data_IF_731979381300
#
_entry.id   IF_731979381300
#
_cell.length_a   1.000
_cell.length_b   1.000
_cell.length_c   1.000
_cell.angle_alpha   90.00
_cell.angle_beta   90.00
_cell.angle_gamma   90.00
#
_symmetry.space_group_name_H-M   'P 1'
#
loop_
_entity.id
_entity.type
_entity.pdbx_description
1 polymer ?
#
# COMPACT_ATOMS: atom_id res chain seq x y z
N UNK A 1 -11.60 67.70 50.17
CA UNK A 1 -10.98 67.07 51.47
C UNK A 1 -10.06 65.56 50.85
N UNK A 2 -8.93 65.66 51.85
CA UNK A 2 -7.96 65.12 51.60
C UNK A 2 -7.88 63.55 52.11
N UNK A 3 -6.96 63.32 51.63
CA UNK A 3 -5.15 62.93 51.88
C UNK A 3 -4.65 61.93 50.66
N UNK A 4 -2.93 62.35 50.12
CA UNK A 4 -1.90 62.04 49.46
C UNK A 4 -1.81 60.70 50.77
N UNK A 5 -0.72 59.97 50.01
CA UNK A 5 0.64 59.66 50.49
C UNK A 5 0.81 58.33 49.22
N UNK A 6 2.08 58.83 49.16
CA UNK A 6 3.12 57.95 48.62
C UNK A 6 4.16 56.50 49.61
N UNK A 7 3.93 55.65 49.20
CA UNK A 7 5.76 54.91 49.92
C UNK A 7 6.30 54.57 48.89
N UNK A 8 7.54 55.13 49.35
CA UNK A 8 8.95 54.65 48.37
C UNK A 8 10.19 53.41 49.29
N UNK A 9 11.05 52.85 48.37
CA UNK A 9 11.98 51.63 48.44
C UNK A 9 12.09 50.53 48.90
N UNK A 10 12.81 50.27 48.33
CA UNK A 10 13.09 48.76 48.26
C UNK A 10 14.13 48.21 46.85
N UNK A 11 15.12 48.66 46.85
CA UNK A 11 16.93 48.14 46.51
C UNK A 11 17.33 46.95 46.84
N UNK A 12 17.58 46.07 45.96
CA UNK A 12 18.76 44.86 45.92
C UNK A 12 19.30 44.19 44.52
N UNK A 13 20.16 45.00 44.44
CA UNK A 13 20.90 44.29 43.20
C UNK A 13 21.65 42.95 43.74
N UNK A 14 21.46 42.10 42.66
CA UNK A 14 22.89 40.88 42.50
C UNK A 14 22.60 41.04 40.98
N UNK A 15 24.12 41.26 40.05
CA UNK A 15 24.34 41.20 39.01
C UNK A 15 24.69 39.98 38.57
N UNK A 16 24.56 39.77 37.27
CA UNK A 16 25.61 38.87 36.25
C UNK A 16 25.72 39.39 35.05
N UNK A 17 27.28 39.57 34.72
CA UNK A 17 26.93 40.22 33.02
C UNK A 17 27.40 39.34 32.28
N UNK A 18 27.67 40.09 30.77
CA UNK A 18 28.26 39.68 30.09
C UNK A 18 26.83 39.12 28.96
N UNK A 19 27.00 39.48 27.63
CA UNK A 19 27.72 40.46 26.83
C UNK A 19 27.23 40.52 25.65
N UNK A 20 27.28 42.02 25.25
CA UNK A 20 27.10 42.49 23.77
C UNK A 20 27.20 41.79 22.51
N UNK A 21 26.43 41.90 21.47
CA UNK A 21 26.78 42.06 20.13
C UNK A 21 25.35 42.74 19.97
N UNK A 22 26.01 44.14 18.78
CA UNK A 22 25.08 45.30 18.66
C UNK A 22 24.91 44.83 16.94
N UNK A 23 23.58 45.37 16.37
CA UNK A 23 23.35 45.27 15.31
C UNK A 23 23.91 46.35 14.94
N UNK A 24 24.23 46.34 13.15
CA UNK A 24 24.72 47.13 12.47
C UNK A 24 24.14 47.51 11.32
N UNK A 25 23.78 48.46 10.85
CA UNK A 25 22.70 48.97 9.15
C UNK A 25 23.87 48.66 8.54
N UNK A 26 23.40 48.49 6.96
CA UNK A 26 23.70 48.77 5.73
C UNK A 26 22.98 48.25 4.50
N UNK A 27 22.20 48.86 4.04
CA UNK A 27 21.63 48.39 2.57
C UNK A 27 22.43 49.31 1.62
N UNK A 28 23.04 48.33 0.66
CA UNK A 28 22.87 49.35 -0.65
C UNK A 28 22.64 48.71 -1.64
N UNK A 29 21.23 49.64 -2.57
CA UNK A 29 21.00 49.46 -3.66
C UNK A 29 21.60 49.28 -5.28
N UNK A 30 21.70 47.79 -5.87
CA UNK A 30 21.54 48.26 -7.25
C UNK A 30 21.46 46.38 -7.77
N UNK A 31 21.20 46.40 -9.21
CA UNK A 31 20.30 44.86 -9.62
C UNK A 31 21.00 44.40 -10.74
N UNK A 32 20.75 42.95 -10.54
CA UNK A 32 21.91 41.87 -11.42
C UNK A 32 20.44 41.70 -12.43
N UNK A 33 20.98 42.40 -13.56
CA UNK A 33 20.02 41.76 -14.56
C UNK A 33 20.23 40.31 -15.14
N UNK A 34 19.91 39.51 -14.74
CA UNK A 34 19.95 38.31 -15.90
C UNK A 34 18.97 37.83 -16.81
N UNK A 35 19.91 38.01 -17.96
CA UNK A 35 19.41 37.45 -19.04
C UNK A 35 18.68 36.37 -19.43
N UNK A 36 17.58 35.90 -19.45
CA UNK A 36 17.14 35.10 -20.56
C UNK A 36 17.36 34.77 -21.42
N UNK A 37 18.71 34.22 -22.29
CA UNK A 37 18.80 32.99 -23.75
C UNK A 37 17.63 32.67 -23.68
N UNK A 38 17.12 32.33 -24.83
CA UNK A 38 16.27 31.46 -25.42
C UNK A 38 17.20 30.16 -25.44
N UNK A 39 16.46 29.06 -25.07
CA UNK A 39 16.49 27.98 -25.28
C UNK A 39 15.82 27.54 -26.67
N UNK A 40 16.95 26.98 -27.69
CA UNK A 40 16.22 26.59 -29.13
C UNK A 40 15.68 25.26 -28.74
N UNK A 41 14.41 25.35 -29.48
CA UNK A 41 13.71 23.65 -29.81
C UNK A 41 14.48 23.36 -30.63
N UNK A 42 15.22 21.91 -29.98
CA UNK A 42 15.85 21.23 -31.12
C UNK A 42 14.63 20.06 -31.50
N UNK A 43 13.92 19.77 -32.70
CA UNK A 43 12.65 19.14 -32.79
C UNK A 43 13.34 18.15 -33.29
N UNK A 44 13.43 16.93 -32.13
CA UNK A 44 14.07 15.53 -32.66
C UNK A 44 12.97 14.94 -33.13
N UNK A 45 13.11 13.84 -34.35
CA UNK A 45 12.20 12.92 -35.00
C UNK A 45 11.12 12.21 -34.11
N UNK A 46 10.12 11.98 -34.23
CA UNK A 46 8.98 11.29 -33.59
C UNK A 46 9.54 9.68 -34.26
N UNK A 47 9.88 9.08 -33.51
CA UNK A 47 9.75 7.37 -33.87
C UNK A 47 8.72 7.16 -32.94
N UNK A 48 7.86 6.22 -33.58
CA UNK A 48 6.58 5.78 -32.77
C UNK A 48 6.54 4.69 -31.58
N UNK A 49 6.01 4.77 -30.89
CA UNK A 49 6.16 3.44 -29.50
C UNK A 49 5.77 2.28 -30.58
N UNK A 50 6.37 1.30 -29.82
CA UNK A 50 6.18 -0.38 -30.46
C UNK A 50 4.62 -0.28 -29.85
N UNK A 51 3.72 -1.05 -30.39
CA UNK A 51 2.53 -1.39 -30.96
C UNK A 51 3.11 -2.25 -29.15
N UNK A 52 1.60 -2.98 -28.60
CA UNK A 52 1.24 -3.76 -27.35
C UNK A 52 1.75 -4.95 -28.08
N UNK A 53 2.47 -5.26 -27.05
CA UNK A 53 2.51 -7.14 -27.71
C UNK A 53 1.11 -7.66 -27.34
N UNK A 54 0.89 -7.84 -28.33
CA UNK A 54 -0.31 -8.82 -27.80
C UNK A 54 0.10 -9.85 -27.05
N UNK A 55 -0.46 -10.05 -25.82
CA UNK A 55 -0.43 -11.30 -25.15
C UNK A 55 -1.10 -12.59 -26.14
N UNK A 56 -0.29 -13.38 -26.44
CA UNK A 56 -0.75 -14.53 -27.00
C UNK A 56 -1.02 -15.53 -25.71
N UNK A 57 -2.31 -15.33 -25.87
CA UNK A 57 -2.94 -16.43 -24.96
C UNK A 57 -2.60 -17.85 -25.35
N UNK A 58 -1.18 -18.48 -24.68
CA UNK A 58 -0.94 -19.62 -24.56
C UNK A 58 -1.16 -20.36 -23.42
N UNK A 59 -2.84 -20.47 -24.00
CA UNK A 59 -3.79 -21.33 -23.00
C UNK A 59 -3.29 -22.71 -23.49
N UNK A 60 -2.06 -23.03 -23.79
CA UNK A 60 -1.78 -24.10 -24.77
C UNK A 60 -1.53 -25.82 -23.80
N UNK A 61 -2.97 -25.88 -23.52
CA UNK A 61 -3.19 -26.70 -22.49
C UNK A 61 -2.13 -28.20 -22.62
N UNK A 62 -1.17 -28.01 -22.11
CA UNK A 62 -0.08 -29.23 -22.42
C UNK A 62 -0.65 -30.93 -21.73
N UNK A 63 -1.46 -31.19 -22.73
CA UNK A 63 -2.30 -32.96 -22.95
C UNK A 63 -0.70 -33.36 -22.48
N UNK A 64 -0.28 -34.12 -21.17
CA UNK A 64 0.59 -34.93 -20.80
C UNK A 64 -0.37 -36.27 -21.65
N UNK A 65 -0.36 -36.66 -22.99
CA UNK A 65 -0.99 -37.67 -23.94
C UNK A 65 0.08 -38.69 -22.94
N UNK A 66 -0.18 -39.63 -22.12
CA UNK A 66 0.19 -40.44 -21.55
C UNK A 66 1.29 -41.20 -22.57
N UNK A 67 2.43 -41.65 -22.30
CA UNK A 67 3.44 -41.97 -23.14
C UNK A 67 3.35 -43.67 -22.68
N UNK A 68 2.26 -44.22 -23.08
CA UNK A 68 1.77 -45.83 -23.09
C UNK A 68 3.21 -46.56 -23.50
N UNK A 69 4.20 -46.43 -23.06
CA UNK A 69 5.55 -47.06 -23.70
C UNK A 69 5.58 -48.52 -24.54
N UNK A 70 5.08 -48.85 -25.67
CA UNK A 70 4.66 -49.44 -26.94
C UNK A 70 5.70 -50.68 -26.92
N UNK A 71 5.55 -51.37 -25.51
CA UNK A 71 6.20 -53.10 -25.50
C UNK A 71 5.94 -53.52 -26.68
N UNK A 72 6.62 -54.22 -27.41
CA UNK A 72 5.65 -54.79 -28.79
C UNK A 72 5.48 -56.05 -27.78
N UNK A 73 4.25 -56.69 -27.49
CA UNK A 73 3.45 -57.78 -27.39
C UNK A 73 3.39 -58.62 -27.80
N UNK A 74 4.06 -59.95 -28.34
CA UNK A 74 4.27 -60.75 -29.69
C UNK A 74 2.49 -60.56 -29.48
N UNK A 75 1.97 -61.61 -31.23
CA UNK A 75 0.41 -61.48 -31.18
C UNK A 75 0.44 -62.48 -30.65
N UNK A 76 -1.12 -62.85 -29.79
CA UNK A 76 -1.87 -63.90 -28.80
C UNK A 76 -2.09 -64.89 -30.17
N UNK A 77 -1.54 -66.07 -29.58
CA UNK A 77 -1.92 -67.47 -30.73
C UNK A 77 -2.76 -67.17 -31.17
N UNK A 78 -3.28 -67.24 -32.33
CA UNK A 78 -4.45 -67.82 -33.11
C UNK A 78 -5.69 -68.75 -32.12
N UNK A 79 -6.23 -68.80 -31.30
CA UNK A 79 -7.45 -69.79 -30.99
C UNK A 79 -7.59 -69.66 -29.98
N UNK A 80 -7.21 -68.77 -28.69
CA UNK A 80 -7.62 -68.61 -27.47
C UNK A 80 -8.80 -67.61 -27.23
N UNK A 81 -10.03 -67.15 -27.81
CA UNK A 81 -10.69 -65.61 -28.11
C UNK A 81 -11.38 -66.24 -26.63
N UNK A 82 -11.51 -65.79 -25.46
CA UNK A 82 -12.84 -65.60 -24.32
C UNK A 82 -13.12 -66.36 -24.09
N UNK A 83 -12.96 -67.79 -23.85
CA UNK A 83 -14.08 -68.98 -23.06
C UNK A 83 -12.89 -69.12 -21.99
N UNK A 84 -13.89 -69.43 -20.87
CA UNK A 84 -12.69 -69.84 -19.87
C UNK A 84 -12.42 -71.29 -19.38
N UNK A 85 -11.42 -71.54 -20.54
CA UNK A 85 -11.13 -73.29 -20.96
C UNK A 85 -9.96 -73.06 -19.83
N UNK A 86 -10.01 -74.50 -19.23
CA UNK A 86 -8.61 -75.10 -18.22
C UNK A 86 -7.92 -75.06 -20.54
N UNK A 87 -6.25 -74.66 -19.77
CA UNK A 87 -5.16 -74.25 -20.57
C UNK A 87 -4.68 -75.69 -21.14
N UNK A 88 -4.84 -76.69 -19.99
CA UNK A 88 -4.83 -77.84 -20.15
C UNK A 88 -5.26 -79.16 -19.72
N UNK A 89 -5.56 -80.28 -20.43
CA UNK A 89 -6.49 -81.06 -20.15
C UNK A 89 -6.17 -82.85 -20.73
N UNK A 90 -6.78 -84.00 -20.12
CA UNK A 90 -6.02 -85.01 -20.17
C UNK A 90 -5.60 -85.64 -22.23
N UNK A 91 -6.46 -84.87 -22.69
CA UNK A 91 -6.33 -85.56 -24.43
C UNK A 91 -5.19 -83.85 -24.85
N UNK A 92 -4.87 -83.09 -24.11
CA UNK A 92 -3.87 -82.16 -24.87
C UNK A 92 -2.42 -82.31 -24.37
N UNK A 93 -2.57 -82.92 -23.17
CA UNK A 93 -1.31 -82.60 -22.09
C UNK A 93 0.19 -82.18 -23.07
N UNK A 94 0.13 -83.50 -23.88
CA UNK A 94 1.61 -83.52 -24.72
C UNK A 94 1.98 -82.58 -25.77
N UNK A 95 0.83 -81.65 -26.31
CA UNK A 95 0.57 -80.34 -27.28
C UNK A 95 0.97 -79.21 -26.05
N UNK A 96 0.56 -79.33 -24.73
CA UNK A 96 0.47 -77.97 -24.27
C UNK A 96 1.98 -78.17 -23.25
N UNK A 97 2.74 -79.11 -23.43
CA UNK A 97 4.40 -79.49 -22.52
C UNK A 97 5.22 -79.27 -23.95
N UNK A 98 5.10 -79.02 -25.05
CA UNK A 98 5.46 -78.76 -26.09
C UNK A 98 5.49 -77.38 -26.35
N UNK A 99 4.58 -76.62 -26.19
CA UNK A 99 3.85 -75.40 -26.39
C UNK A 99 5.20 -74.10 -25.37
N UNK A 100 4.80 -74.83 -23.85
CA UNK A 100 5.31 -74.30 -22.78
C UNK A 100 6.77 -73.81 -22.68
N UNK A 101 7.58 -75.61 -23.21
CA UNK A 101 8.63 -75.35 -23.35
C UNK A 101 9.11 -74.54 -24.28
N UNK A 102 8.67 -74.54 -25.20
CA UNK A 102 8.59 -73.53 -26.46
C UNK A 102 8.64 -72.21 -26.41
N UNK A 103 7.58 -71.73 -25.84
CA UNK A 103 7.14 -70.15 -25.06
C UNK A 103 8.31 -70.03 -23.84
N UNK A 104 9.26 -70.61 -22.95
CA UNK A 104 9.76 -70.53 -22.15
C UNK A 104 10.94 -70.24 -23.03
N UNK A 105 11.53 -71.01 -23.83
CA UNK A 105 12.56 -70.29 -24.73
C UNK A 105 12.18 -69.16 -24.95
N UNK A 106 11.57 -69.16 -25.62
CA UNK A 106 11.18 -67.57 -26.15
C UNK A 106 11.06 -66.42 -25.08
N UNK A 107 11.05 -66.47 -23.92
CA UNK A 107 10.93 -65.60 -22.99
C UNK A 107 12.31 -65.74 -22.50
N UNK A 108 13.61 -66.52 -22.84
CA UNK A 108 14.71 -66.24 -22.16
C UNK A 108 14.94 -67.70 -20.62
N UNK A 109 13.86 -68.27 -20.45
CA UNK A 109 14.05 -69.67 -19.64
C UNK A 109 14.83 -70.94 -20.04
N UNK A 110 15.50 -71.10 -19.31
CA UNK A 110 16.22 -73.06 -19.49
C UNK A 110 15.10 -74.07 -19.64
N UNK A 111 14.90 -74.59 -21.15
CA UNK A 111 13.69 -74.74 -20.99
C UNK A 111 14.20 -76.49 -20.80
N UNK A 112 13.33 -77.50 -19.92
CA UNK A 112 12.97 -78.95 -19.92
C UNK A 112 12.19 -79.15 -19.09
N UNK A 113 11.13 -78.38 -19.43
CA UNK A 113 9.93 -79.12 -18.34
C UNK A 113 9.48 -80.56 -18.99
N UNK A 114 10.15 -81.35 -18.23
CA UNK A 114 9.72 -83.03 -18.02
C UNK A 114 8.86 -82.86 -17.37
N UNK A 115 7.19 -82.73 -17.25
CA UNK A 115 6.25 -82.89 -16.01
C UNK A 115 5.81 -84.77 -16.09
N UNK A 116 6.54 -85.81 -16.84
CA UNK A 116 6.78 -87.29 -17.35
C UNK A 116 8.05 -87.41 -16.68
N UNK A 117 8.70 -86.55 -16.61
CA UNK A 117 9.99 -87.05 -15.77
C UNK A 117 9.82 -88.13 -14.84
N UNK A 118 10.50 -89.24 -14.57
CA UNK A 118 10.62 -90.18 -13.41
C UNK A 118 12.35 -89.94 -13.07
N UNK A 119 12.80 -89.42 -13.45
CA UNK A 119 14.39 -89.12 -12.93
C UNK A 119 14.41 -87.96 -11.95
N UNK A 120 15.38 -88.06 -11.08
CA UNK A 120 15.53 -87.07 -10.14
C UNK A 120 16.29 -85.79 -10.51
N UNK A 121 17.12 -86.44 -11.71
CA UNK A 121 17.99 -84.77 -12.74
C UNK A 121 16.55 -84.14 -13.70
N UNK A 122 15.99 -84.75 -13.97
CA UNK A 122 15.08 -84.22 -14.97
C UNK A 122 13.92 -83.13 -13.98
N UNK A 123 13.14 -84.03 -13.05
CA UNK A 123 12.87 -83.35 -12.25
C UNK A 123 13.25 -81.99 -11.43
N UNK A 124 14.54 -82.17 -11.01
CA UNK A 124 15.38 -81.16 -10.36
C UNK A 124 15.26 -79.85 -11.69
N UNK A 125 15.64 -80.09 -12.50
CA UNK A 125 15.47 -79.25 -13.92
C UNK A 125 13.82 -78.64 -14.21
N UNK A 126 13.26 -79.22 -13.84
CA UNK A 126 11.27 -78.71 -13.96
C UNK A 126 11.30 -78.09 -12.82
N UNK A 127 11.60 -78.37 -11.40
CA UNK A 127 11.93 -77.51 -10.35
C UNK A 127 12.11 -76.13 -10.55
N UNK A 128 14.10 -76.32 -11.13
CA UNK A 128 14.14 -74.92 -10.81
C UNK A 128 13.98 -73.86 -12.35
N UNK A 129 13.20 -74.40 -13.12
CA UNK A 129 12.70 -73.84 -13.98
C UNK A 129 11.29 -72.91 -13.52
N UNK A 130 10.23 -73.81 -13.00
CA UNK A 130 9.09 -73.31 -12.26
C UNK A 130 9.34 -72.22 -10.77
N UNK A 131 10.99 -72.65 -10.46
CA UNK A 131 11.43 -71.39 -8.94
C UNK A 131 12.04 -69.77 -9.92
N UNK A 132 12.69 -70.02 -11.37
CA UNK A 132 12.92 -68.77 -11.96
C UNK A 132 11.60 -68.23 -12.21
N UNK A 133 10.79 -68.73 -12.72
CA UNK A 133 9.32 -68.25 -13.51
C UNK A 133 8.71 -67.46 -11.92
N UNK A 134 8.50 -67.95 -10.89
CA UNK A 134 7.81 -67.58 -9.52
C UNK A 134 9.39 -66.14 -9.26
N UNK A 135 10.42 -66.61 -8.99
CA UNK A 135 11.46 -65.59 -8.92
C UNK A 135 11.38 -64.05 -9.90
N UNK A 136 11.44 -64.34 -11.14
CA UNK A 136 11.16 -63.45 -12.00
C UNK A 136 9.72 -62.71 -12.08
N UNK A 137 8.50 -63.12 -11.44
CA UNK A 137 7.51 -62.76 -11.38
C UNK A 137 7.50 -62.32 -10.33
N UNK A 138 8.31 -62.23 -9.12
CA UNK A 138 8.16 -61.34 -8.02
C UNK A 138 9.09 -60.48 -8.21
N UNK A 139 9.86 -60.53 -8.98
CA UNK A 139 10.68 -58.95 -9.20
C UNK A 139 9.76 -58.29 -10.24
N UNK A 140 8.94 -58.88 -11.30
CA UNK A 140 8.19 -58.34 -12.07
C UNK A 140 7.31 -57.41 -11.01
N UNK A 141 6.29 -57.85 -10.17
CA UNK A 141 6.04 -56.90 -9.41
C UNK A 141 6.11 -56.11 -8.23
N UNK A 142 7.61 -56.48 -8.16
CA UNK A 142 8.43 -55.48 -7.13
C UNK A 142 8.82 -54.29 -8.15
N UNK A 143 8.90 -54.47 -9.33
CA UNK A 143 9.09 -53.50 -9.95
C UNK A 143 8.15 -52.55 -10.83
N UNK A 144 7.09 -53.44 -11.03
CA UNK A 144 5.52 -52.52 -11.22
C UNK A 144 4.90 -52.12 -10.44
N UNK A 145 5.60 -52.26 -9.01
CA UNK A 145 4.77 -51.73 -7.46
C UNK A 145 5.27 -50.30 -7.90
N UNK A 146 6.92 -50.55 -7.65
CA UNK A 146 7.65 -49.76 -7.31
C UNK A 146 7.80 -48.43 -8.19
N UNK A 147 7.46 -48.68 -9.82
CA UNK A 147 6.60 -48.06 -10.94
C UNK A 147 5.86 -47.01 -10.48
N UNK A 148 4.87 -47.77 -9.84
CA UNK A 148 3.39 -47.20 -9.77
C UNK A 148 3.37 -45.76 -8.33
N UNK A 149 4.06 -46.57 -7.37
CA UNK A 149 4.42 -45.26 -6.45
C UNK A 149 4.94 -44.54 -7.16
N UNK A 150 5.85 -44.21 -7.47
CA UNK A 150 6.59 -43.20 -8.46
C UNK A 150 5.88 -42.36 -9.44
N UNK A 151 4.85 -43.11 -9.94
CA UNK A 151 3.68 -42.34 -10.86
C UNK A 151 2.75 -41.97 -10.27
N UNK A 152 2.25 -42.36 -9.19
CA UNK A 152 1.44 -41.26 -7.86
C UNK A 152 1.67 -40.48 -7.52
N UNK A 153 2.74 -40.41 -6.92
CA UNK A 153 3.86 -39.25 -6.39
C UNK A 153 3.97 -38.37 -7.51
N UNK A 154 4.33 -38.56 -8.63
CA UNK A 154 4.30 -37.65 -9.87
C UNK A 154 2.97 -36.62 -10.08
N UNK A 155 1.92 -37.74 -10.12
CA UNK A 155 0.13 -37.10 -10.31
C UNK A 155 -0.11 -36.36 -9.20
N UNK A 156 0.58 -36.60 -7.59
CA UNK A 156 -0.11 -35.72 -6.76
C UNK A 156 0.80 -34.47 -7.20
N UNK A 157 2.49 -34.15 -7.50
CA UNK A 157 2.89 -33.38 -7.56
C UNK A 157 2.49 -32.79 -8.78
N UNK A 158 1.79 -33.32 -9.59
CA UNK A 158 1.00 -32.32 -11.19
C UNK A 158 0.07 -31.32 -10.72
N UNK A 159 -0.90 -32.61 -9.63
CA UNK A 159 -2.20 -31.67 -9.48
C UNK A 159 -1.97 -30.82 -8.54
N UNK A 160 -0.68 -30.74 -7.45
CA UNK A 160 -0.22 -29.76 -6.77
C UNK A 160 -0.04 -28.36 -7.62
N UNK A 161 0.75 -28.63 -8.50
CA UNK A 161 1.32 -27.38 -9.30
C UNK A 161 0.14 -26.76 -10.28
N UNK A 162 -0.53 -27.78 -10.54
CA UNK A 162 -1.84 -27.11 -11.51
C UNK A 162 -2.95 -26.08 -10.58
N UNK A 163 -3.19 -26.43 -9.63
CA UNK A 163 -3.75 -25.83 -8.37
C UNK A 163 -2.72 -24.96 -8.10
N UNK A 164 -1.44 -24.63 -8.21
CA UNK A 164 -0.37 -23.46 -7.99
C UNK A 164 -1.03 -22.22 -8.65
N UNK A 165 -0.56 -22.86 -10.18
CA UNK A 165 -0.70 -22.13 -11.60
C UNK A 165 -2.12 -21.51 -11.63
N UNK A 166 -3.48 -22.36 -11.16
CA UNK A 166 -5.19 -21.65 -11.42
C UNK A 166 -5.29 -20.70 -10.40
N UNK A 167 -4.34 -20.85 -9.09
CA UNK A 167 -4.15 -19.73 -7.92
C UNK A 167 -3.76 -18.14 -8.56
N UNK A 168 -2.54 -18.76 -9.03
CA UNK A 168 -1.45 -17.26 -9.50
C UNK A 168 -2.43 -16.42 -10.75
N UNK A 169 -3.01 -17.48 -11.57
CA UNK A 169 -3.76 -17.16 -12.71
C UNK A 169 -4.67 -16.33 -12.28
N UNK A 170 -5.82 -16.74 -11.02
CA UNK A 170 -6.78 -16.07 -10.27
C UNK A 170 -6.09 -14.56 -10.07
N UNK A 171 -5.09 -14.71 -9.15
CA UNK A 171 -4.41 -13.63 -8.84
C UNK A 171 -4.10 -12.32 -10.02
N UNK A 172 -3.14 -12.93 -10.83
CA UNK A 172 -2.92 -12.15 -11.87
C UNK A 172 -4.35 -11.34 -12.22
N UNK A 173 -5.07 -11.80 -12.47
CA UNK A 173 -6.97 -11.28 -13.01
C UNK A 173 -7.31 -10.51 -11.98
N UNK A 174 -6.93 -10.58 -11.16
CA UNK A 174 -7.52 -10.03 -9.77
C UNK A 174 -6.86 -8.43 -9.76
N UNK A 175 -5.45 -8.47 -9.87
CA UNK A 175 -4.49 -7.33 -9.92
C UNK A 175 -5.09 -6.43 -11.09
N UNK A 176 -4.83 -7.40 -12.25
CA UNK A 176 -5.21 -6.67 -13.79
C UNK A 176 -6.84 -5.43 -13.50
N UNK A 177 -7.74 -6.11 -12.94
CA UNK A 177 -8.93 -5.59 -12.36
C UNK A 177 -8.44 -4.17 -11.62
N UNK A 178 -7.41 -4.51 -10.75
CA UNK A 178 -7.38 -3.79 -9.87
C UNK A 178 -6.85 -2.46 -10.36
N UNK A 179 -5.76 -2.58 -11.38
CA UNK A 179 -5.05 -1.83 -12.65
C UNK A 179 -5.83 -1.04 -12.86
N UNK A 180 -6.66 -1.35 -13.66
CA UNK A 180 -7.48 -1.29 -14.56
C UNK A 180 -8.57 0.23 -13.66
N UNK A 181 -9.06 -0.48 -12.47
CA UNK A 181 -9.51 0.59 -11.53
C UNK A 181 -8.68 1.75 -10.98
N UNK A 182 -7.64 1.64 -10.62
CA UNK A 182 -6.67 3.03 -10.10
C UNK A 182 -6.44 3.66 -11.69
N UNK A 183 -6.53 2.84 -12.39
CA UNK A 183 -5.99 3.97 -14.19
C UNK A 183 -7.13 5.01 -14.08
N UNK A 184 -8.20 4.22 -14.45
CA UNK A 184 -9.71 5.16 -14.50
C UNK A 184 -9.60 6.12 -13.49
N UNK A 185 -9.52 6.02 -11.57
CA UNK A 185 -9.27 6.85 -11.13
C UNK A 185 -8.57 8.16 -10.99
N UNK A 186 -7.04 7.77 -11.51
CA UNK A 186 -6.41 8.55 -11.83
C UNK A 186 -6.34 9.20 -13.01
N UNK A 187 -7.37 8.87 -14.01
CA UNK A 187 -7.33 9.83 -14.96
C UNK A 187 -8.08 10.71 -14.55
N UNK A 188 -9.78 10.38 -13.86
CA UNK A 188 -10.63 10.92 -13.52
C UNK A 188 -10.12 12.58 -12.51
N UNK A 189 -9.57 11.84 -11.42
CA UNK A 189 -8.87 12.93 -10.32
C UNK A 189 -8.12 13.79 -11.55
N UNK A 190 -6.79 13.59 -12.56
CA UNK A 190 -6.18 14.52 -13.33
C UNK A 190 -6.80 15.22 -14.13
N UNK A 191 -8.15 14.90 -14.52
CA UNK A 191 -9.30 15.79 -15.02
C UNK A 191 -9.45 16.64 -14.30
N UNK A 192 -10.43 16.37 -12.93
CA UNK A 192 -10.77 17.20 -11.98
C UNK A 192 -9.36 18.31 -11.85
N UNK A 193 -8.38 17.75 -11.77
CA UNK A 193 -7.45 18.81 -11.37
C UNK A 193 -6.96 20.19 -12.39
N UNK A 194 -7.14 19.52 -13.57
CA UNK A 194 -6.54 20.05 -14.61
C UNK A 194 -8.43 21.16 -14.80
N UNK A 195 -9.28 21.13 -14.22
CA UNK A 195 -10.62 21.99 -14.06
C UNK A 195 -10.28 22.52 -13.52
N UNK A 196 -9.94 22.59 -11.92
CA UNK A 196 -9.34 23.44 -11.13
C UNK A 196 -8.18 24.33 -11.08
N UNK A 197 -7.22 24.18 -12.01
CA UNK A 197 -6.33 24.81 -12.05
C UNK A 197 -7.07 25.62 -13.35
N UNK A 198 -8.08 25.43 -14.22
CA UNK A 198 -8.63 26.30 -15.33
C UNK A 198 -9.36 27.12 -14.99
N UNK A 199 -9.83 27.10 -13.52
CA UNK A 199 -11.34 28.01 -12.88
C UNK A 199 -10.19 28.80 -12.33
N UNK A 200 -8.82 28.71 -11.43
CA UNK A 200 -7.83 29.57 -10.61
C UNK A 200 -7.24 30.18 -11.60
N UNK A 201 -7.28 30.10 -13.52
CA UNK A 201 -6.62 30.93 -14.13
C UNK A 201 -7.58 31.66 -14.60
N UNK A 202 -8.74 31.55 -14.78
CA UNK A 202 -10.06 32.42 -14.60
C UNK A 202 -10.07 33.26 -13.82
N UNK A 203 -10.58 33.09 -12.58
CA UNK A 203 -10.49 33.82 -11.58
C UNK A 203 -9.05 34.87 -11.59
N UNK A 204 -8.29 34.83 -11.68
CA UNK A 204 -6.97 34.86 -11.78
C UNK A 204 -6.89 36.16 -12.96
N UNK A 205 -7.43 35.78 -14.36
CA UNK A 205 -7.88 36.72 -15.58
C UNK A 205 -8.77 37.85 -14.90
N UNK A 206 -9.73 37.60 -14.02
CA UNK A 206 -11.06 38.27 -13.80
C UNK A 206 -10.14 39.25 -12.63
N UNK A 207 -9.84 39.13 -11.28
CA UNK A 207 -8.89 40.18 -10.70
C UNK A 207 -7.97 40.41 -11.46
N UNK A 208 -7.62 40.24 -12.75
CA UNK A 208 -6.72 41.20 -13.29
C UNK A 208 -7.23 42.41 -14.41
N UNK A 209 -8.30 41.86 -14.43
CA UNK A 209 -9.05 42.88 -14.90
C UNK A 209 -9.91 43.78 -14.36
N UNK A 210 -10.08 43.43 -13.02
CA UNK A 210 -10.78 44.58 -11.88
C UNK A 210 -9.38 45.10 -11.88
N UNK A 211 -8.54 45.20 -11.37
CA UNK A 211 -7.50 45.84 -10.98
C UNK A 211 -7.05 46.55 -11.95
N UNK A 212 -6.58 46.29 -13.35
CA UNK A 212 -6.50 47.30 -14.38
C UNK A 212 -7.38 48.61 -14.46
N UNK A 213 -8.74 47.96 -14.00
CA UNK A 213 -10.10 49.24 -14.36
C UNK A 213 -10.42 49.87 -12.93
N UNK A 214 -10.25 49.20 -11.57
CA UNK A 214 -9.72 50.05 -10.52
C UNK A 214 -8.90 51.42 -10.58
N UNK A 215 -7.57 51.30 -11.16
CA UNK A 215 -6.48 51.60 -11.76
C UNK A 215 -6.67 52.95 -12.55
N UNK A 216 -7.67 52.44 -13.57
CA UNK A 216 -8.30 53.38 -14.88
C UNK A 216 -9.22 54.20 -13.70
N UNK A 217 -10.26 53.90 -12.60
CA UNK A 217 -10.95 54.83 -12.27
C UNK A 217 -10.43 55.68 -11.28
N UNK A 218 -9.48 55.27 -10.67
CA UNK A 218 -8.53 55.93 -9.53
C UNK A 218 -8.09 56.95 -10.31
N UNK A 219 -7.66 57.04 -11.53
CA UNK A 219 -6.50 57.69 -12.37
C UNK A 219 -7.71 59.31 -12.96
N UNK A 220 -8.97 58.32 -13.28
CA UNK A 220 -9.72 59.70 -13.71
C UNK A 220 -10.40 60.57 -12.34
N UNK A 221 -10.60 59.82 -11.31
CA UNK A 221 -11.01 60.51 -10.32
C UNK A 221 -10.07 61.57 -9.36
N UNK A 222 -8.35 61.01 -9.73
CA UNK A 222 -7.83 62.58 -9.71
C UNK A 222 -7.84 63.31 -10.22
N UNK A 223 -7.83 63.28 -11.80
CA UNK A 223 -8.01 64.28 -12.61
C UNK A 223 -9.20 65.16 -12.05
N UNK A 224 -10.19 64.36 -11.81
CA UNK A 224 -11.27 65.35 -11.65
C UNK A 224 -11.57 66.30 -10.62
N UNK A 225 -10.50 65.68 -9.38
CA UNK A 225 -10.53 66.40 -8.47
C UNK A 225 -9.46 67.49 -8.79
N UNK A 226 -8.49 67.07 -9.33
CA UNK A 226 -7.56 68.13 -9.78
C UNK A 226 -7.70 69.60 -10.16
N UNK A 227 -9.33 69.13 -10.90
CA UNK A 227 -10.17 69.48 -11.68
C UNK A 227 -11.00 70.73 -11.16
N UNK A 228 -11.60 70.35 -9.89
CA UNK A 228 -12.35 70.97 -8.92
C UNK A 228 -11.57 71.64 -7.84
N UNK A 229 -10.54 71.27 -7.52
CA UNK A 229 -9.45 72.00 -6.94
C UNK A 229 -8.98 73.66 -7.76
N UNK A 230 -8.65 73.13 -9.16
CA UNK A 230 -8.38 74.67 -10.04
C UNK A 230 -9.63 75.44 -9.85
N UNK A 231 -11.02 74.75 -9.60
CA UNK A 231 -12.07 75.62 -9.64
C UNK A 231 -12.12 76.66 -8.12
N UNK A 232 -11.99 76.00 -7.37
CA UNK A 232 -12.45 76.15 -5.82
C UNK A 232 -11.37 76.95 -5.47
N UNK A 233 -9.91 77.01 -5.95
CA UNK A 233 -9.00 78.46 -5.95
C UNK A 233 -9.29 79.46 -6.61
N UNK A 234 -10.24 79.10 -8.13
CA UNK A 234 -10.48 80.17 -8.33
C UNK A 234 -11.43 81.48 -7.82
N UNK A 235 -12.60 80.33 -7.65
CA UNK A 235 -13.73 80.96 -6.58
C UNK A 235 -13.00 81.34 -5.16
N UNK A 236 -12.05 81.02 -4.40
CA UNK A 236 -11.41 81.67 -3.24
C UNK A 236 -10.88 82.80 -3.88
N UNK A 237 -10.14 83.06 -4.95
CA UNK A 237 -9.42 84.59 -5.67
C UNK A 237 -11.01 85.20 -5.56
N UNK A 238 -11.52 85.20 -6.26
CA UNK A 238 -12.95 86.05 -6.63
C UNK A 238 -13.77 86.40 -4.66
N UNK A 239 -13.70 85.45 -4.02
CA UNK A 239 -14.21 85.98 -2.86
C UNK A 239 -13.71 86.99 -1.91
N UNK A 240 -12.31 86.71 -1.84
CA UNK A 240 -11.41 87.37 -1.46
C UNK A 240 -11.34 88.74 -1.80
N UNK A 241 -11.25 89.06 -3.27
CA UNK A 241 -11.35 89.84 -3.90
C UNK A 241 -13.15 90.93 -3.81
N UNK A 242 -13.98 90.18 -3.92
CA UNK A 242 -15.21 90.86 -3.31
C UNK A 242 -14.88 91.32 -1.90
N UNK A 243 -13.86 90.49 -0.99
CA UNK A 243 -14.01 91.25 0.54
C UNK A 243 -13.11 92.44 0.62
N UNK A 244 -12.38 92.30 -0.47
CA UNK A 244 -11.51 93.84 -0.48
C UNK A 244 -12.30 94.69 -1.21
N UNK A 245 -13.12 94.48 -1.80
CA UNK A 245 -13.89 95.69 -2.39
C UNK A 245 -14.66 96.11 -1.72
N UNK A 246 -15.91 94.75 -0.86
CA UNK A 246 -16.25 95.34 0.23
C UNK A 246 -15.87 96.48 1.19
N UNK A 247 -14.41 95.70 1.87
CA UNK A 247 -13.58 96.63 2.95
C UNK A 247 -13.64 98.35 1.75
N UNK A 248 -12.90 98.09 1.49
CA UNK A 248 -12.54 99.71 0.01
C UNK A 248 -14.23 100.36 0.14
N UNK A 249 -15.21 99.52 -0.62
CA UNK A 249 -16.50 100.36 -0.51
C UNK A 249 -17.01 100.95 0.86
N UNK A 250 -16.94 99.93 1.87
CA UNK A 250 -17.49 100.04 3.23
C UNK A 250 -16.29 100.82 3.93
N UNK A 251 -15.40 101.30 3.32
CA UNK A 251 -13.83 102.33 3.70
C UNK A 251 -14.46 104.00 3.33
N UNK A 252 -15.76 103.91 2.18
CA UNK A 252 -15.65 104.93 1.14
C UNK A 252 -16.78 105.37 1.14
N UNK A 253 -17.86 104.40 1.66
CA UNK A 253 -19.56 105.03 1.23
C UNK A 253 -20.05 104.92 2.93
N UNK A 254 -19.70 106.25 3.57
CA UNK A 254 -20.83 105.99 5.00
C UNK A 254 -21.60 106.43 4.82
N UNK A 255 -22.87 105.76 4.47
CA UNK A 255 -24.40 105.69 4.49
C UNK A 255 -25.14 104.07 5.36
N UNK A 256 -24.85 104.70 6.79
CA UNK A 256 -25.85 103.67 7.67
C UNK A 256 -27.22 103.87 7.64
N UNK A 257 -27.90 102.81 7.04
CA UNK A 257 -29.32 102.82 6.90
C UNK A 257 -29.73 102.00 8.23
N UNK A 258 -30.29 103.22 9.12
CA UNK A 258 -30.95 102.67 10.48
C UNK A 258 -31.88 103.04 10.62
N UNK A 259 -32.77 102.06 10.27
CA UNK A 259 -33.76 102.13 10.96
C UNK A 259 -34.81 100.68 10.95
N UNK A 260 -35.69 100.35 11.56
CA UNK A 260 -36.68 99.18 12.04
C UNK A 260 -37.17 98.61 10.67
N UNK A 261 -37.15 96.98 10.30
CA UNK A 261 -38.12 96.28 10.11
C UNK A 261 -38.63 95.59 11.82
N UNK A 262 -39.94 95.98 12.13
CA UNK A 262 -40.32 95.28 13.78
C UNK A 262 -40.28 93.72 13.04
N UNK A 263 -40.83 92.88 14.09
CA UNK A 263 -40.88 91.61 14.34
C UNK A 263 -41.97 91.07 13.52
N UNK A 264 -41.64 89.77 12.75
CA UNK A 264 -42.29 88.59 12.98
C UNK A 264 -41.43 87.47 13.01
N UNK A 265 -42.09 86.43 13.11
CA UNK A 265 -41.22 85.32 14.30
C UNK A 265 -41.27 84.12 13.04
N UNK A 266 -40.06 83.73 12.78
CA UNK A 266 -39.00 82.39 12.70
C UNK A 266 -38.17 82.45 13.68
N UNK A 267 -38.01 80.97 14.08
CA UNK A 267 -36.75 80.60 15.59
C UNK A 267 -35.44 81.16 15.19
N UNK A 268 -35.39 81.74 15.94
CA UNK A 268 -33.53 81.58 16.58
C UNK A 268 -33.05 80.46 16.97
N UNK A 269 -32.00 79.88 15.71
CA UNK A 269 -31.64 78.82 16.06
C UNK A 269 -31.23 78.25 17.31
N UNK A 270 -31.72 77.02 18.10
CA UNK A 270 -31.39 77.27 19.53
C UNK A 270 -29.98 76.79 19.40
N UNK A 271 -28.79 77.29 20.50
CA UNK A 271 -27.87 76.41 20.91
C UNK A 271 -28.29 75.15 21.94
N UNK A 272 -27.88 74.21 20.85
CA UNK A 272 -28.33 72.70 21.28
C UNK A 272 -26.74 72.13 21.49
N UNK A 273 -26.42 72.37 22.50
CA UNK A 273 -25.10 71.13 23.09
C UNK A 273 -25.72 70.36 23.35
N UNK A 274 -27.11 69.35 22.99
CA UNK A 274 -27.32 68.30 23.66
C UNK A 274 -27.64 67.06 21.99
N UNK A 275 -26.86 67.57 20.78
CA UNK A 275 -26.78 66.88 19.88
C UNK A 275 -25.48 65.01 20.08
N UNK A 276 -24.68 65.80 20.28
CA UNK A 276 -23.16 65.39 20.75
C UNK A 276 -23.57 64.14 21.31
N UNK A 277 -24.05 64.22 22.85
CA UNK A 277 -24.51 62.92 23.71
C UNK A 277 -25.03 62.06 22.93
N UNK A 278 -26.51 62.60 21.94
CA UNK A 278 -27.35 61.39 21.23
C UNK A 278 -26.45 60.52 19.78
N UNK A 279 -25.28 60.81 19.88
CA UNK A 279 -24.23 60.69 18.78
C UNK A 279 -23.62 59.67 19.52
N UNK A 280 -22.90 60.08 20.36
CA UNK A 280 -22.17 59.26 21.58
C UNK A 280 -22.96 57.44 21.80
N UNK A 281 -24.20 58.44 22.36
CA UNK A 281 -24.66 57.38 22.75
C UNK A 281 -24.91 56.08 21.60
N UNK A 282 -25.55 56.82 20.15
CA UNK A 282 -25.68 56.23 18.98
C UNK A 282 -24.77 55.06 18.63
N UNK A 283 -22.98 55.95 18.53
CA UNK A 283 -22.15 55.28 18.62
C UNK A 283 -21.74 54.15 19.04
N UNK A 284 -21.69 54.26 20.92
CA UNK A 284 -22.04 53.09 21.61
C UNK A 284 -22.88 52.05 21.08
N UNK A 285 -24.18 52.07 20.99
CA UNK A 285 -25.40 51.31 20.85
C UNK A 285 -24.22 50.70 19.40
N UNK A 286 -24.34 51.30 17.86
CA UNK A 286 -23.59 51.13 16.84
C UNK A 286 -22.99 50.16 17.26
N UNK A 287 -21.60 50.09 17.94
CA UNK A 287 -20.88 49.52 18.38
C UNK A 287 -20.81 48.35 18.87
N UNK A 288 -21.53 48.08 19.79
CA UNK A 288 -22.02 47.13 20.51
C UNK A 288 -23.23 46.16 20.00
N UNK A 289 -24.20 46.60 18.67
CA UNK A 289 -24.45 46.11 17.79
C UNK A 289 -23.33 45.14 16.79
N UNK A 290 -22.52 46.37 16.23
CA UNK A 290 -21.64 45.36 15.45
C UNK A 290 -20.65 44.02 15.85
N UNK A 291 -20.70 44.29 17.09
CA UNK A 291 -19.60 43.58 18.07
C UNK A 291 -20.61 42.36 18.21
N UNK A 292 -22.16 42.22 18.66
CA UNK A 292 -23.09 41.57 18.55
C UNK A 292 -22.74 40.42 16.91
N UNK A 293 -23.25 41.32 16.46
CA UNK A 293 -23.05 40.68 14.92
C UNK A 293 -22.18 39.96 14.72
N UNK A 294 -20.87 40.27 15.16
CA UNK A 294 -19.60 39.46 15.04
C UNK A 294 -19.26 38.45 16.15
N UNK A 295 -19.91 38.79 17.07
CA UNK A 295 -19.67 37.07 18.19
C UNK A 295 -20.76 36.08 17.29
N UNK A 296 -22.16 36.71 16.76
CA UNK A 296 -23.28 35.51 16.27
C UNK A 296 -22.56 34.71 14.91
N UNK A 297 -21.98 35.74 14.18
CA UNK A 297 -21.05 35.39 13.08
C UNK A 297 -20.09 34.19 13.43
N UNK A 298 -19.07 34.86 14.32
CA UNK A 298 -18.09 33.83 14.90
C UNK A 298 -18.68 33.01 15.64
N UNK A 299 -19.81 32.83 16.01
CA UNK A 299 -20.78 31.70 16.84
C UNK A 299 -21.04 30.59 15.52
N UNK A 300 -21.26 30.84 14.51
CA UNK A 300 -21.64 30.13 13.75
C UNK A 300 -20.95 29.70 12.59
N UNK A 301 -19.35 30.05 12.75
CA UNK A 301 -18.56 29.96 11.45
C UNK A 301 -17.73 28.41 12.96
N UNK A 302 -17.83 28.60 14.26
CA UNK A 302 -17.34 27.80 14.94
C UNK A 302 -18.53 26.62 15.10
N UNK A 303 -19.52 26.28 14.84
CA UNK A 303 -20.83 25.62 14.75
C UNK A 303 -20.33 24.65 13.02
N UNK A 304 -20.01 25.87 12.37
CA UNK A 304 -19.79 24.98 10.86
C UNK A 304 -18.51 24.31 11.25
N UNK A 305 -17.42 24.12 11.88
CA UNK A 305 -15.79 24.20 12.13
C UNK A 305 -16.43 22.58 12.69
N UNK A 306 -17.16 22.83 13.48
CA UNK A 306 -17.75 21.14 14.57
C UNK A 306 -17.99 20.79 13.81
N UNK A 307 -19.01 21.22 12.74
CA UNK A 307 -19.69 20.09 11.77
C UNK A 307 -18.63 19.55 10.75
N UNK A 308 -17.98 20.30 9.83
CA UNK A 308 -16.91 19.34 9.76
C UNK A 308 -15.83 18.75 9.78
N UNK A 309 -15.44 18.77 11.49
CA UNK A 309 -14.53 18.25 12.16
C UNK A 309 -15.19 16.82 12.33
N UNK A 310 -16.68 16.79 12.63
CA UNK A 310 -17.35 15.46 13.01
C UNK A 310 -17.29 14.58 11.57
N UNK A 311 -17.66 15.39 10.49
CA UNK A 311 -17.92 14.84 9.20
C UNK A 311 -16.49 14.01 8.83
N UNK A 312 -15.27 14.90 9.08
CA UNK A 312 -14.12 14.22 8.76
C UNK A 312 -13.33 12.89 9.58
N UNK A 313 -14.07 12.88 10.93
CA UNK A 313 -14.23 12.10 11.80
C UNK A 313 -14.69 10.78 11.59
N UNK A 314 -15.89 11.38 11.13
CA UNK A 314 -16.91 9.59 10.68
C UNK A 314 -16.09 9.17 9.33
N UNK A 315 -15.67 9.82 8.05
CA UNK A 315 -15.11 9.62 7.13
C UNK A 315 -13.79 8.72 7.50
N UNK A 316 -12.89 9.25 8.64
CA UNK A 316 -11.73 8.45 9.23
C UNK A 316 -12.19 7.25 9.62
N UNK A 317 -13.45 6.87 10.49
CA UNK A 317 -13.44 5.99 11.55
C UNK A 317 -14.52 5.19 10.80
N UNK A 318 -15.81 5.22 9.45
CA UNK A 318 -16.27 4.46 8.49
C UNK A 318 -15.34 4.22 7.86
N UNK A 319 -14.18 5.08 7.57
CA UNK A 319 -13.44 4.25 6.04
C UNK A 319 -13.08 2.71 6.50
N UNK A 320 -13.54 1.83 5.39
CA UNK A 320 -13.07 0.43 5.47
C UNK A 320 -11.98 0.75 5.78
N UNK A 321 -11.30 0.24 6.99
CA UNK A 321 -9.76 -0.65 6.77
C UNK A 321 -9.89 -1.02 5.98
N UNK A 322 -8.40 -0.88 5.63
CA UNK A 322 -8.27 -1.74 4.04
C UNK A 322 -8.17 -3.32 4.91
N UNK A 323 -9.05 -4.05 3.64
CA UNK A 323 -8.83 -4.96 2.99
C UNK A 323 -7.96 -6.26 3.11
N UNK A 324 -8.74 -6.78 4.62
CA UNK A 324 -8.53 -8.06 4.32
C UNK A 324 -9.34 -9.33 3.55
N UNK A 325 -9.14 -9.89 2.37
CA UNK A 325 -9.87 -10.86 1.41
C UNK A 325 -10.54 -11.42 2.13
N UNK A 326 -11.85 -12.30 1.56
CA UNK A 326 -12.18 -13.51 2.57
C UNK A 326 -11.55 -14.37 2.62
N UNK A 327 -12.04 -15.22 3.46
CA UNK A 327 -11.87 -16.60 4.17
C UNK A 327 -12.81 -16.86 4.69
N UNK A 328 -13.68 -17.69 4.44
CA UNK A 328 -14.58 -18.64 4.58
C UNK A 328 -14.55 -19.63 5.45
N UNK A 329 -14.86 -19.75 6.74
CA UNK A 329 -15.44 -20.77 7.26
C UNK A 329 -16.06 -20.52 9.11
N UNK A 330 -16.72 -20.96 9.51
CA UNK A 330 -17.06 -21.48 11.00
C UNK A 330 -16.75 -20.69 12.17
N UNK A 331 -18.60 -21.01 12.40
CA UNK A 331 -19.05 -20.50 13.42
C UNK A 331 -18.39 -19.77 15.06
N UNK A 332 -18.78 -18.48 15.48
CA UNK A 332 -18.36 -18.39 16.79
C UNK A 332 -18.99 -17.13 17.29
N UNK A 333 -20.20 -16.55 17.33
CA UNK A 333 -20.78 -15.41 17.92
C UNK A 333 -20.38 -14.52 19.38
N UNK A 334 -19.86 -13.83 18.72
CA UNK A 334 -20.50 -12.28 19.87
C UNK A 334 -20.63 -11.08 19.41
N UNK A 335 -21.33 -10.47 18.87
CA UNK A 335 -21.41 -9.30 18.71
C UNK A 335 -20.71 -8.25 19.62
N UNK A 336 -19.82 -8.34 18.67
CA UNK A 336 -18.90 -7.22 19.89
C UNK A 336 -19.18 -5.67 18.72
N UNK A 337 -20.78 -5.02 18.62
CA UNK A 337 -20.91 -4.00 17.91
C UNK A 337 -20.27 -2.94 17.70
N UNK A 338 -20.18 -2.33 16.15
CA UNK A 338 -19.28 -1.71 16.30
C UNK A 338 -19.39 0.08 16.78
N UNK A 339 -18.22 0.19 17.33
CA UNK A 339 -18.63 1.44 18.32
C UNK A 339 -19.91 2.49 17.46
N UNK A 340 -21.09 2.70 18.05
CA UNK A 340 -21.53 3.63 17.09
C UNK A 340 -21.77 5.22 18.26
N UNK A 341 -21.25 5.68 16.71
CA UNK A 341 -20.72 7.28 17.36
C UNK A 341 -22.04 8.00 18.43
N UNK A 342 -21.91 8.27 19.36
CA UNK A 342 -22.61 8.73 19.91
C UNK A 342 -23.90 9.22 19.58
N UNK A 343 -23.83 10.06 19.09
CA UNK A 343 -24.48 11.26 18.16
C UNK A 343 -25.80 10.36 16.90
N UNK A 344 -25.45 9.57 16.65
CA UNK A 344 -25.79 8.64 15.57
C UNK A 344 -25.46 9.86 14.46
N UNK A 345 -24.48 10.09 14.05
CA UNK A 345 -24.54 10.75 12.73
C UNK A 345 -25.73 11.86 12.76
N UNK A 346 -26.15 12.52 14.04
CA UNK A 346 -26.73 13.69 13.70
C UNK A 346 -26.17 15.16 13.89
N UNK A 347 -26.15 15.92 13.38
CA UNK A 347 -25.38 17.55 13.84
C UNK A 347 -26.16 18.28 13.70
N UNK A 348 -27.80 18.41 13.93
CA UNK A 348 -28.17 19.03 14.81
C UNK A 348 -27.95 19.85 16.10
N UNK A 349 -27.36 18.78 16.61
CA UNK A 349 -26.88 18.95 17.95
C UNK A 349 -25.72 20.53 18.27
N UNK A 350 -25.15 20.29 17.37
CA UNK A 350 -24.59 21.91 17.39
C UNK A 350 -25.24 22.95 17.20
N UNK A 351 -26.63 23.04 16.53
CA UNK A 351 -27.44 24.30 15.95
C UNK A 351 -28.18 24.62 17.52
N UNK A 352 -28.03 24.30 18.29
CA UNK A 352 -28.77 24.39 19.57
C UNK A 352 -28.17 25.34 20.32
N UNK A 353 -28.82 26.18 21.43
CA UNK A 353 -28.11 27.20 22.11
C UNK A 353 -27.33 26.03 23.18
N UNK A 354 -25.68 26.54 23.41
CA UNK A 354 -24.37 26.14 23.81
C UNK A 354 -25.27 25.00 25.40
N UNK A 355 -25.45 26.22 26.11
CA UNK A 355 -26.05 25.31 27.52
C UNK A 355 -27.34 23.92 27.59
N UNK A 356 -27.79 24.33 26.58
CA UNK A 356 -28.50 22.88 25.86
C UNK A 356 -27.70 21.78 25.38
N UNK A 357 -26.83 21.93 24.73
CA UNK A 357 -26.19 20.93 23.57
C UNK A 357 -24.30 20.50 24.13
N UNK A 358 -24.55 21.52 25.00
CA UNK A 358 -22.79 20.91 26.19
C UNK A 358 -22.32 19.57 26.56
N UNK A 359 -23.11 19.02 27.04
CA UNK A 359 -23.33 17.90 27.73
C UNK A 359 -22.85 16.74 26.70
N UNK A 360 -23.67 16.76 25.91
CA UNK A 360 -23.85 15.87 24.36
C UNK A 360 -22.58 16.07 23.47
N UNK A 361 -22.56 17.18 23.25
CA UNK A 361 -21.11 17.36 22.75
C UNK A 361 -19.49 16.86 23.46
N UNK A 362 -20.02 17.66 24.75
CA UNK A 362 -18.42 16.93 25.55
C UNK A 362 -18.53 15.15 25.57
N UNK A 363 -19.56 14.84 25.94
CA UNK A 363 -19.72 13.31 25.83
C UNK A 363 -19.16 12.80 24.30
N UNK A 364 -19.64 13.43 23.41
CA UNK A 364 -19.18 12.99 22.39
C UNK A 364 -17.97 13.15 21.72
N UNK A 365 -17.19 14.06 22.26
CA UNK A 365 -15.91 14.25 21.95
C UNK A 365 -15.04 13.10 23.08
N UNK A 366 -15.21 12.96 23.70
CA UNK A 366 -14.61 12.05 25.20
C UNK A 366 -15.06 10.26 24.41
N UNK A 367 -15.91 10.13 23.93
CA UNK A 367 -16.16 9.12 23.91
C UNK A 367 -15.51 9.00 22.33
N UNK A 368 -15.02 9.43 21.36
CA UNK A 368 -14.42 9.86 20.03
C UNK A 368 -12.68 9.99 20.55
N UNK A 369 -12.55 10.36 21.59
CA UNK A 369 -11.21 10.58 22.61
C UNK A 369 -10.85 9.28 22.55
N UNK A 370 -12.00 8.51 23.58
CA UNK A 370 -11.19 6.91 24.21
C UNK A 370 -11.67 6.07 22.32
N UNK A 371 -12.46 6.07 21.65
CA UNK A 371 -12.19 5.20 20.49
C UNK A 371 -10.91 5.63 19.81
N UNK A 372 -10.36 6.77 19.60
CA UNK A 372 -9.23 6.81 18.86
C UNK A 372 -7.86 6.62 19.63
N UNK A 373 -7.83 6.49 20.70
CA UNK A 373 -6.92 6.18 21.77
C UNK A 373 -6.55 4.21 21.96
N UNK A 374 -7.96 3.78 21.47
CA UNK A 374 -8.28 2.36 21.52
C UNK A 374 -7.74 1.87 20.23
N UNK A 375 -8.09 2.24 18.88
CA UNK A 375 -7.61 2.28 17.77
C UNK A 375 -6.04 2.38 17.99
N UNK A 376 -5.56 3.60 18.39
CA UNK A 376 -4.16 3.72 18.38
C UNK A 376 -3.31 2.55 19.21
N UNK A 377 -3.71 1.91 20.75
CA UNK A 377 -3.31 0.50 20.86
C UNK A 377 -3.14 -0.39 20.01
N UNK A 378 -4.32 -0.75 19.62
CA UNK A 378 -4.87 -1.82 18.46
C UNK A 378 -3.63 -1.79 17.27
N UNK A 379 -3.30 -0.44 16.74
CA UNK A 379 -2.09 -0.41 15.95
C UNK A 379 -0.63 -0.10 16.38
N UNK A 380 -0.53 -0.04 17.70
CA UNK A 380 0.83 -0.60 18.56
C UNK A 380 0.88 -2.07 18.72
N UNK A 381 -0.24 -2.56 19.18
CA UNK A 381 0.01 -4.04 19.22
C UNK A 381 0.11 -5.05 18.59
N UNK A 382 -0.55 -4.40 17.07
CA UNK A 382 -0.19 -5.22 15.72
C UNK A 382 1.15 -5.34 15.30
N UNK A 383 1.61 -3.58 15.35
CA UNK A 383 3.24 -3.52 15.21
C UNK A 383 4.08 -4.10 15.81
N UNK A 384 3.91 -4.41 17.21
CA UNK A 384 4.59 -5.48 18.03
C UNK A 384 4.54 -7.04 17.51
N UNK A 385 3.10 -6.80 17.13
CA UNK A 385 2.79 -8.49 17.07
C UNK A 385 4.13 -8.68 15.39
N UNK A 386 3.63 -8.08 14.39
CA UNK A 386 4.66 -8.22 13.34
C UNK A 386 6.33 -8.04 13.41
N UNK A 387 6.83 -7.15 14.49
CA UNK A 387 8.16 -7.17 15.19
C UNK A 387 8.58 -8.49 15.82
N UNK A 388 7.70 -9.40 16.51
CA UNK A 388 8.14 -10.13 16.84
C UNK A 388 7.77 -11.53 15.66
N UNK A 389 6.54 -11.36 14.92
CA UNK A 389 7.05 -12.15 13.66
C UNK A 389 8.33 -12.45 12.56
N UNK A 390 8.92 -11.17 12.83
CA UNK A 390 10.00 -10.97 11.78
C UNK A 390 11.11 -11.47 12.28
N UNK A 391 10.99 -11.25 13.86
CA UNK A 391 12.34 -11.99 14.63
C UNK A 391 12.13 -13.56 14.06
N UNK A 392 10.96 -13.92 14.46
CA UNK A 392 11.02 -15.61 14.16
C UNK A 392 11.72 -16.12 12.67
N UNK A 393 10.97 -15.26 11.93
CA UNK A 393 11.41 -15.22 10.41
C UNK A 393 12.90 -15.46 9.90
N UNK A 394 13.23 -14.28 11.05
CA UNK A 394 15.37 -14.23 11.32
C UNK A 394 15.91 -15.66 11.44
N UNK A 395 15.49 -15.77 13.11
CA UNK A 395 15.70 -17.05 13.27
C UNK A 395 15.24 -18.44 12.77
N UNK A 396 14.58 -18.61 11.71
CA UNK A 396 14.57 -19.51 11.00
C UNK A 396 15.53 -19.94 9.91
N UNK A 397 15.28 -18.66 9.27
CA UNK A 397 16.82 -18.59 8.22
C UNK A 397 18.50 -18.39 9.08
N UNK A 398 18.70 -18.26 10.50
CA UNK A 398 19.95 -18.88 11.08
C UNK A 398 19.84 -20.18 10.70
N UNK A 399 19.10 -20.58 11.35
CA UNK A 399 18.54 -22.26 11.45
C UNK A 399 18.75 -22.83 9.75
N UNK A 400 18.22 -22.50 9.08
CA UNK A 400 18.56 -23.19 8.18
C UNK A 400 20.29 -22.89 7.53
N UNK A 401 20.61 -21.87 7.58
CA UNK A 401 22.32 -21.36 7.58
C UNK A 401 23.27 -23.17 8.19
N UNK A 402 22.48 -22.91 9.64
CA UNK A 402 23.37 -24.03 10.48
C UNK A 402 23.08 -25.45 9.56
N UNK A 403 21.99 -25.83 9.54
CA UNK A 403 21.79 -26.81 8.77
C UNK A 403 22.44 -27.35 7.21
N UNK A 404 22.86 -25.93 6.45
CA UNK A 404 23.84 -26.17 5.53
C UNK A 404 25.19 -26.66 6.03
N UNK A 405 25.24 -25.71 6.70
CA UNK A 405 26.94 -25.72 6.98
C UNK A 405 26.86 -27.46 7.82
N UNK A 406 26.06 -28.07 9.05
CA UNK A 406 25.98 -29.62 9.41
C UNK A 406 26.02 -30.63 8.21
N UNK A 407 25.12 -29.97 7.29
CA UNK A 407 25.46 -30.81 5.88
C UNK A 407 26.69 -30.87 5.23
N UNK A 408 27.24 -30.31 4.89
CA UNK A 408 28.52 -29.74 4.43
C UNK A 408 29.69 -30.50 5.55
N UNK A 409 29.78 -30.27 6.68
CA UNK A 409 30.61 -31.05 7.13
C UNK A 409 30.32 -32.39 7.57
N UNK A 410 29.15 -33.10 7.52
CA UNK A 410 28.78 -34.70 7.16
C UNK A 410 29.13 -35.09 5.84
N UNK A 411 29.04 -34.19 4.66
CA UNK A 411 29.87 -34.71 3.42
C UNK A 411 30.96 -34.57 3.47
N UNK A 412 32.14 -33.79 4.19
CA UNK A 412 33.37 -33.79 4.12
C UNK A 412 33.64 -35.24 5.06
N UNK A 413 32.82 -35.22 6.15
CA UNK A 413 33.24 -36.63 7.18
C UNK A 413 33.60 -37.77 5.91
N UNK A 414 32.03 -38.27 5.32
CA UNK A 414 31.59 -39.08 4.79
C UNK A 414 32.72 -39.39 3.22
N UNK A 415 33.33 -38.36 2.86
CA UNK A 415 34.19 -37.99 1.87
C UNK A 415 36.05 -38.51 2.60
N UNK A 416 36.26 -38.23 3.74
CA UNK A 416 37.47 -38.65 4.39
C UNK A 416 37.11 -40.17 4.74
N UNK A 417 35.96 -40.29 5.13
CA UNK A 417 35.74 -42.53 5.48
C UNK A 417 35.86 -42.90 4.26
N UNK A 418 34.99 -42.42 3.00
CA UNK A 418 35.54 -42.95 1.56
C UNK A 418 36.52 -43.76 1.72
N UNK A 419 37.78 -42.00 1.41
CA UNK A 419 39.17 -42.27 1.18
C UNK A 419 40.09 -43.61 2.29
N UNK A 420 39.39 -43.38 3.19
CA UNK A 420 40.19 -44.47 4.24
C UNK A 420 39.39 -45.63 3.79
N UNK A 421 38.41 -46.13 3.43
CA UNK A 421 37.80 -47.72 3.13
C UNK A 421 38.84 -47.80 1.88
N UNK A 422 38.89 -46.70 0.75
CA UNK A 422 40.04 -46.89 -0.55
C UNK A 422 41.21 -47.28 -0.18
N UNK A 423 41.95 -47.15 0.55
CA UNK A 423 42.85 -47.46 1.28
C UNK A 423 42.97 -49.16 1.53
N UNK A 424 41.99 -49.84 2.32
CA UNK A 424 41.92 -50.77 3.04
C UNK A 424 42.12 -52.02 1.82
N UNK A 425 41.41 -51.83 0.90
CA UNK A 425 41.51 -52.99 -0.71
C UNK A 425 42.03 -52.65 -1.71
N UNK A 426 43.56 -52.60 -0.73
CA UNK A 426 44.56 -53.40 -1.64
C UNK A 426 44.58 -54.76 -1.56
N UNK A 427 44.44 -55.54 -2.30
CA UNK A 427 45.16 -56.89 -1.91
C UNK A 427 46.77 -57.08 -1.47
N UNK A 428 46.61 -57.89 -0.28
CA UNK A 428 47.96 -57.97 0.17
C UNK A 428 48.01 -59.64 -0.66
N UNK A 429 49.27 -59.41 -1.36
CA UNK A 429 49.09 -60.63 -2.34
C UNK A 429 49.72 -61.74 -1.70
N UNK A 430 49.12 -62.84 -1.80
CA UNK A 430 49.87 -64.64 -0.82
C UNK A 430 50.64 -64.88 -1.92
N UNK A 431 52.03 -65.04 -1.00
CA UNK A 431 52.81 -65.41 -1.49
C UNK A 431 53.60 -66.07 -0.34
N UNK A 432 53.41 -67.53 -0.24
CA UNK A 432 54.84 -68.46 1.08
C UNK A 432 52.95 -68.74 2.55
N UNK A 433 53.03 -69.99 1.70
CA UNK A 433 52.20 -71.00 2.43
C UNK A 433 52.34 -72.03 1.89
N UNK A 434 53.35 -72.61 0.76
CA UNK A 434 53.43 -73.74 0.60
C UNK A 434 55.49 -74.21 0.40
N UNK A 435 55.96 -73.80 1.37
CA UNK A 435 57.11 -74.14 1.98
C UNK A 435 57.40 -75.03 2.93
N UNK A 436 56.41 -75.32 3.87
CA UNK A 436 56.45 -76.03 5.11
C UNK A 436 55.72 -77.01 5.56
N UNK A 437 55.59 -77.62 4.68
CA UNK A 437 54.80 -78.79 4.50
C UNK A 437 55.65 -80.15 4.01
N UNK A 438 57.09 -80.38 3.64
CA UNK A 438 58.49 -81.00 3.38
C UNK A 438 58.79 -81.12 4.44
N UNK A 439 58.88 -80.17 5.02
CA UNK A 439 60.38 -80.72 6.86
C UNK A 439 60.02 -81.56 7.47
N UNK A 440 58.62 -82.01 7.55
CA UNK A 440 58.08 -83.04 8.54
C UNK A 440 57.58 -84.67 8.56
N UNK A 441 58.23 -84.88 7.08
CA UNK A 441 58.33 -86.26 6.72
C UNK A 441 59.09 -86.56 5.73
N UNK A 442 60.43 -86.31 6.49
CA UNK A 442 61.95 -87.16 6.65
C UNK A 442 62.70 -87.13 7.86
N UNK A 443 61.58 -87.41 8.57
CA UNK A 443 61.74 -87.63 9.84
C UNK A 443 60.90 -88.79 10.78
N UNK A 444 60.90 -89.65 9.95
CA UNK A 444 60.23 -91.08 10.42
C UNK A 444 60.32 -92.33 9.73
N UNK A 445 61.75 -92.68 9.24
CA UNK A 445 62.27 -94.05 8.86
C UNK A 445 63.53 -94.77 9.69
N UNK A 446 63.56 -94.71 10.79
CA UNK A 446 65.05 -95.28 11.56
C UNK A 446 64.75 -96.68 12.21
N UNK A 447 63.72 -97.38 12.20
CA UNK A 447 64.35 -98.86 12.84
C UNK A 447 63.49 -99.97 11.55
#
# INVERSE_FOLDING_TARGET
>A
MPKTTENFLGLSEIGRKKKHAKPSSSNPFHPTVSLLLPIPLARSPSTPPPPPASAMSVSSRFELRASSNLHQQPPPPVGMSGDVGTFADAGNLEHCAKYLNQTLVTFGFPASLDLFATDPVSIARTCNCMYALLQQRQRDIEFRESTNDLRQRMQSDISRLEAKIERMDAQLAAKDRELATLTRTEAKNTAALKAHIEKLQQERDEFQKMVIGNQQVRTQQIHETKKKEKEYIKLQEKLNQVLMEKKKESSRSGMEIMNLLQKEGRQRGTWTGKKNDNDYYKMIVDAYEVKKQELVQENADLRALLRSMQMDMREFLNAPTGSSQPAVAGNGRQEAGSPQSPLGGKTDVFDLPFHMARDQIEESLRTKMASVKARMTQLQDAQKGAEVTSEVTERELELEAQLVEARSIIQEQASIMSKHFSKSDKPRRLSGLDAEREAILSASTDV
#
